data_IF_823122682809
#
_entry.id   IF_823122682809
#
_cell.length_a   1.000
_cell.length_b   1.000
_cell.length_c   1.000
_cell.angle_alpha   90.00
_cell.angle_beta   90.00
_cell.angle_gamma   90.00
#
_symmetry.space_group_name_H-M   'P 1'
#
loop_
_entity.id
_entity.type
_entity.pdbx_description
1 polymer ?
#
# COMPACT_ATOMS: atom_id res chain seq x y z
N UNK A 1 -19.09 33.81 -6.57
CA UNK A 1 -17.50 34.46 -6.91
C UNK A 1 -17.30 32.30 -6.55
N UNK A 2 -16.14 32.39 -7.16
CA UNK A 2 -16.28 30.65 -7.94
C UNK A 2 -15.24 30.58 -6.46
N UNK A 3 -15.66 29.06 -6.07
CA UNK A 3 -14.66 28.31 -4.91
C UNK A 3 -13.69 28.29 -4.97
N UNK A 4 -13.04 28.80 -3.87
CA UNK A 4 -10.95 28.89 -4.30
C UNK A 4 -10.67 27.59 -3.40
N UNK A 5 -10.21 26.59 -3.80
CA UNK A 5 -9.26 25.62 -3.11
C UNK A 5 -8.39 25.55 -2.15
N UNK A 6 -8.09 25.61 -1.04
CA UNK A 6 -6.83 25.83 0.27
C UNK A 6 -5.54 25.32 -0.45
N UNK A 7 -5.59 24.14 -0.90
CA UNK A 7 -4.07 24.12 -2.18
C UNK A 7 -3.86 24.89 -3.05
N UNK A 8 -4.26 25.86 -3.81
CA UNK A 8 -4.37 26.35 -5.16
C UNK A 8 -3.65 28.16 -4.52
N UNK A 9 -4.13 28.18 -3.26
CA UNK A 9 -3.75 29.07 -2.24
C UNK A 9 -2.71 29.54 -2.02
N UNK A 10 -2.07 28.05 -1.49
CA UNK A 10 -0.86 27.53 -0.99
C UNK A 10 0.13 28.08 -1.96
N UNK A 11 -0.41 27.22 -3.15
CA UNK A 11 1.05 26.94 -4.20
C UNK A 11 0.57 28.54 -5.25
N UNK A 12 -0.13 28.57 -5.45
CA UNK A 12 0.38 30.18 -5.84
C UNK A 12 -0.50 31.40 -4.64
N UNK A 13 0.41 31.97 -3.82
CA UNK A 13 -0.22 33.15 -2.84
C UNK A 13 -0.13 34.28 -3.19
N UNK A 14 0.63 34.11 -4.18
CA UNK A 14 0.86 35.38 -4.85
C UNK A 14 -0.67 36.10 -5.98
N UNK A 15 -1.05 35.08 -6.40
CA UNK A 15 -2.41 35.18 -7.15
C UNK A 15 -4.06 35.86 -6.63
N UNK A 16 -3.63 35.57 -5.66
CA UNK A 16 -4.78 35.52 -4.41
C UNK A 16 -4.58 36.59 -3.36
N UNK A 17 -3.29 37.13 -2.58
CA UNK A 17 -3.00 37.81 -1.94
C UNK A 17 -3.60 39.32 -2.24
N UNK A 18 -4.25 39.73 -1.63
CA UNK A 18 -5.09 41.23 -0.92
C UNK A 18 -6.24 40.95 -2.41
N UNK A 19 -7.09 39.96 -2.47
CA UNK A 19 -8.01 39.63 -3.70
C UNK A 19 -9.12 39.04 -2.66
N UNK A 20 -10.49 39.52 -2.96
CA UNK A 20 -11.48 38.97 -2.19
C UNK A 20 -11.62 37.39 -2.60
N UNK A 21 -11.94 36.75 -2.00
CA UNK A 21 -11.72 35.34 -2.06
C UNK A 21 -12.96 34.13 -1.43
N UNK A 22 -13.47 33.43 -1.91
CA UNK A 22 -14.97 32.73 -1.37
C UNK A 22 -14.00 31.01 -1.16
N UNK A 23 -13.67 30.70 -0.36
CA UNK A 23 -14.25 29.14 0.36
C UNK A 23 -14.93 28.19 1.23
N UNK A 24 -14.61 27.29 0.85
CA UNK A 24 -15.45 26.20 1.61
C UNK A 24 -15.24 24.95 2.32
N UNK A 25 -15.17 24.78 3.70
CA UNK A 25 -14.84 23.21 4.05
C UNK A 25 -14.78 23.49 5.52
N UNK A 26 -14.08 22.73 6.25
CA UNK A 26 -14.54 21.74 7.52
C UNK A 26 -14.03 22.81 8.98
N UNK A 27 -14.31 23.32 9.74
CA UNK A 27 -13.83 23.99 10.85
C UNK A 27 -13.16 22.46 11.69
N UNK A 28 -11.73 23.23 11.85
CA UNK A 28 -11.04 22.08 12.64
C UNK A 28 -11.09 23.17 13.79
N UNK A 29 -10.60 24.27 14.37
CA UNK A 29 -10.69 24.43 15.36
C UNK A 29 -11.41 25.84 15.14
N UNK A 30 -11.86 26.13 16.49
CA UNK A 30 -12.24 27.71 16.93
C UNK A 30 -11.48 28.61 18.10
N UNK A 31 -11.48 29.27 18.06
CA UNK A 31 -10.86 30.46 19.37
C UNK A 31 -11.62 31.53 19.24
N UNK A 32 -12.64 32.30 20.34
CA UNK A 32 -13.40 33.34 20.39
C UNK A 32 -12.50 34.19 21.37
N UNK A 33 -12.87 35.36 20.85
CA UNK A 33 -12.70 36.48 21.59
C UNK A 33 -14.15 37.17 21.94
N UNK A 34 -13.86 38.07 23.12
CA UNK A 34 -14.75 39.27 22.83
C UNK A 34 -15.32 39.61 21.33
N UNK A 35 -14.60 40.43 20.65
CA UNK A 35 -14.42 41.47 19.21
C UNK A 35 -14.18 41.02 18.31
N UNK A 36 -13.65 39.53 18.24
CA UNK A 36 -13.06 38.73 17.16
C UNK A 36 -12.95 37.14 17.38
N UNK A 37 -12.75 36.44 16.19
CA UNK A 37 -11.85 35.10 16.06
C UNK A 37 -11.57 34.56 15.46
N UNK A 38 -10.78 33.62 15.77
CA UNK A 38 -10.22 32.42 14.78
C UNK A 38 -10.35 31.22 13.92
N UNK A 39 -10.94 30.76 12.88
CA UNK A 39 -11.14 29.42 12.39
C UNK A 39 -10.27 28.50 11.71
N UNK A 40 -9.51 27.93 11.96
CA UNK A 40 -8.85 26.92 10.84
C UNK A 40 -9.71 25.97 10.20
N UNK A 41 -9.48 26.42 8.93
CA UNK A 41 -10.97 25.89 8.22
C UNK A 41 -9.65 24.80 6.93
N UNK A 42 -10.26 23.53 6.65
CA UNK A 42 -9.61 22.96 5.70
C UNK A 42 -10.69 22.01 5.02
N UNK A 43 -10.65 21.97 3.57
CA UNK A 43 -11.56 21.48 2.85
C UNK A 43 -10.36 20.37 2.34
N UNK A 44 -10.09 19.85 2.54
CA UNK A 44 -9.32 18.49 2.41
C UNK A 44 -8.82 18.44 0.90
N UNK A 45 -8.38 19.45 0.53
CA UNK A 45 -7.19 19.71 -1.21
C UNK A 45 -5.86 19.70 -0.49
N UNK A 46 -5.20 20.44 0.62
CA UNK A 46 -4.12 20.69 1.05
C UNK A 46 -4.16 20.41 2.50
N UNK A 47 -2.84 19.67 2.77
CA UNK A 47 -2.40 19.74 4.46
C UNK A 47 -2.74 20.33 5.27
N UNK A 48 -2.35 21.59 4.65
CA UNK A 48 -2.67 22.59 6.07
C UNK A 48 -4.06 23.34 5.92
N UNK A 49 -4.58 23.73 6.94
CA UNK A 49 -5.64 24.40 6.93
C UNK A 49 -5.03 25.92 6.85
N UNK A 50 -6.10 26.89 6.45
CA UNK A 50 -6.44 28.32 6.71
C UNK A 50 -6.75 28.90 7.63
N UNK A 51 -6.24 30.33 8.27
CA UNK A 51 -6.47 30.64 9.37
C UNK A 51 -7.73 31.54 8.77
N UNK A 52 -8.61 31.79 9.66
CA UNK A 52 -10.11 32.31 9.18
C UNK A 52 -10.30 33.69 9.93
N UNK A 53 -10.00 35.03 10.02
CA UNK A 53 -10.47 36.04 10.96
C UNK A 53 -11.90 36.69 10.77
N UNK A 54 -12.75 36.43 11.93
CA UNK A 54 -13.84 36.73 11.96
C UNK A 54 -13.96 38.30 12.81
N UNK A 55 -14.91 39.08 12.76
CA UNK A 55 -15.00 40.51 14.00
C UNK A 55 -16.18 40.71 13.76
N UNK A 56 -16.38 41.31 15.00
CA UNK A 56 -17.99 41.69 15.42
C UNK A 56 -18.66 42.52 14.51
N UNK A 57 -18.18 43.13 13.75
CA UNK A 57 -18.64 42.96 12.37
C UNK A 57 -19.95 42.48 11.30
N UNK A 58 -19.59 41.41 11.72
CA UNK A 58 -19.98 40.42 10.62
C UNK A 58 -21.54 40.16 11.40
N UNK A 59 -22.51 40.26 10.32
CA UNK A 59 -23.80 39.79 10.65
C UNK A 59 -24.36 38.45 11.75
N UNK A 60 -23.50 37.36 11.52
CA UNK A 60 -24.05 36.14 12.71
C UNK A 60 -22.88 36.05 13.54
N UNK A 61 -22.16 36.76 13.88
CA UNK A 61 -20.83 36.96 14.79
C UNK A 61 -21.73 35.61 16.25
N UNK A 62 -22.13 36.25 16.49
CA UNK A 62 -22.86 34.92 17.74
C UNK A 62 -22.98 34.03 17.77
N UNK A 63 -23.30 33.57 16.21
CA UNK A 63 -24.13 32.25 15.64
C UNK A 63 -22.50 31.78 15.47
N UNK A 64 -21.64 32.66 14.74
CA UNK A 64 -20.32 31.96 14.34
C UNK A 64 -19.21 31.54 15.67
N UNK A 65 -19.34 32.02 16.36
CA UNK A 65 -18.48 32.39 18.05
C UNK A 65 -18.87 30.92 18.64
N UNK A 66 -20.14 29.84 18.29
CA UNK A 66 -20.72 28.83 18.31
C UNK A 66 -20.48 27.27 17.88
N UNK A 67 -19.90 27.72 16.39
CA UNK A 67 -19.61 26.67 15.36
C UNK A 67 -19.09 25.39 15.74
N UNK A 68 -19.42 24.34 16.31
CA UNK A 68 -18.67 22.73 16.73
C UNK A 68 -17.69 22.57 15.40
N UNK A 69 -16.37 22.06 16.42
CA UNK A 69 -15.73 21.51 15.17
C UNK A 69 -15.93 20.34 14.26
N UNK A 70 -15.81 20.41 13.19
CA UNK A 70 -16.60 19.65 11.90
C UNK A 70 -17.93 20.26 11.49
N UNK A 71 -17.72 21.30 11.77
CA UNK A 71 -18.92 22.05 10.95
C UNK A 71 -18.80 22.38 9.54
N UNK A 72 -19.13 22.30 8.69
CA UNK A 72 -19.04 22.85 6.70
C UNK A 72 -19.60 24.36 7.10
N UNK A 73 -18.82 25.04 6.50
CA UNK A 73 -18.94 26.68 5.68
C UNK A 73 -18.40 27.12 4.75
N UNK A 74 -19.08 28.31 4.42
CA UNK A 74 -18.94 28.88 3.00
C UNK A 74 -18.56 30.57 3.82
N UNK A 75 -17.42 30.78 3.77
CA UNK A 75 -16.68 31.78 3.69
C UNK A 75 -16.35 32.91 2.31
N UNK A 76 -16.64 33.77 2.84
CA UNK A 76 -15.67 35.24 2.05
C UNK A 76 -15.18 35.89 2.34
N UNK A 77 -13.91 36.43 1.91
CA UNK A 77 -13.18 37.60 2.20
C UNK A 77 -12.16 37.78 1.81
N UNK A 78 -10.94 38.78 2.33
CA UNK A 78 -9.95 39.57 1.74
C UNK A 78 -8.81 38.71 2.40
N UNK A 79 -7.80 37.98 1.43
CA UNK A 79 -6.39 37.24 1.76
C UNK A 79 -5.55 38.02 2.01
N UNK A 80 -5.11 38.58 3.08
CA UNK A 80 -3.85 39.11 3.56
C UNK A 80 -2.78 38.42 4.07
N UNK A 81 -1.76 39.36 4.07
CA UNK A 81 0.01 38.56 5.12
C UNK A 81 -0.76 38.53 6.38
N UNK A 82 -0.20 37.31 6.68
CA UNK A 82 -0.61 37.33 8.64
C UNK A 82 0.29 38.00 9.60
N UNK A 83 0.30 38.70 10.07
CA UNK A 83 1.42 39.93 11.05
C UNK A 83 2.13 39.30 11.95
N UNK A 84 2.00 37.76 11.61
CA UNK A 84 3.08 36.91 12.51
C UNK A 84 3.65 35.80 11.70
N UNK A 85 4.55 35.42 12.68
CA UNK A 85 5.85 34.32 11.61
C UNK A 85 5.39 33.00 11.12
N UNK A 86 3.79 32.74 12.01
CA UNK A 86 3.22 31.36 11.95
C UNK A 86 2.59 30.86 10.98
N UNK A 87 2.07 31.53 9.95
CA UNK A 87 1.46 31.65 8.97
C UNK A 87 1.98 32.44 7.48
N UNK A 88 1.90 32.46 6.54
CA UNK A 88 1.85 32.94 5.64
C UNK A 88 1.11 34.69 5.17
N UNK A 89 -0.14 33.38 5.55
CA UNK A 89 -1.38 34.41 5.41
C UNK A 89 -2.85 34.42 5.88
N UNK A 90 -3.73 34.84 5.88
CA UNK A 90 -4.51 34.60 6.76
C UNK A 90 -6.37 35.64 5.86
N UNK A 91 -7.13 34.56 6.15
CA UNK A 91 -8.53 35.15 5.44
C UNK A 91 -9.22 36.27 6.20
N UNK A 92 -9.49 37.87 5.79
CA UNK A 92 -10.04 37.93 7.06
C UNK A 92 -11.87 38.18 6.48
N UNK A 93 -12.38 37.56 7.32
CA UNK A 93 -13.77 36.99 6.64
C UNK A 93 -14.70 38.65 6.35
N UNK A 94 -15.64 38.63 5.48
CA UNK A 94 -16.75 39.50 5.44
C UNK A 94 -18.36 39.15 5.64
N UNK A 95 -18.31 37.54 5.26
CA UNK A 95 -19.08 36.75 5.41
C UNK A 95 -19.02 35.67 5.98
N UNK A 96 -20.10 34.87 6.51
CA UNK A 96 -19.71 33.29 6.66
C UNK A 96 -21.20 32.86 7.02
N UNK A 97 -21.60 31.44 6.12
CA UNK A 97 -22.22 31.00 6.11
C UNK A 97 -22.37 29.62 6.78
N UNK A 98 -23.35 28.79 7.78
CA UNK A 98 -22.67 27.84 7.79
C UNK A 98 -23.96 26.98 7.19
N UNK A 99 -22.96 25.88 6.29
CA UNK A 99 -23.83 25.07 5.40
C UNK A 99 -24.46 23.86 6.57
N UNK A 100 -23.28 23.24 6.83
CA UNK A 100 -23.55 22.29 8.17
C UNK A 100 -23.61 22.54 9.07
N UNK A 101 -23.89 22.07 10.22
CA UNK A 101 -23.79 22.21 11.44
C UNK A 101 -23.61 20.86 12.24
N UNK A 102 -22.25 20.96 12.85
CA UNK A 102 -21.58 19.63 13.59
C UNK A 102 -22.58 18.91 14.48
N UNK A 103 -22.50 18.27 15.15
CA UNK A 103 -23.39 17.86 16.12
C UNK A 103 -22.06 17.88 17.20
N UNK A 104 -22.63 18.13 18.59
CA UNK A 104 -21.38 17.94 20.01
C UNK A 104 -20.51 16.73 20.01
N UNK A 105 -21.66 15.65 20.15
CA UNK A 105 -21.03 14.53 19.84
C UNK A 105 -19.97 13.86 18.92
N UNK A 106 -20.05 14.45 18.21
CA UNK A 106 -18.82 14.22 16.96
C UNK A 106 -17.27 13.72 17.61
N UNK A 107 -16.82 12.40 17.19
CA UNK A 107 -16.20 11.97 17.40
C UNK A 107 -14.90 12.38 17.76
N UNK A 108 -14.61 13.32 16.73
CA UNK A 108 -13.23 13.59 16.49
C UNK A 108 -13.15 14.79 17.27
N UNK A 109 -13.48 15.08 18.06
CA UNK A 109 -12.91 16.23 18.97
C UNK A 109 -11.63 17.01 19.05
N UNK A 110 -11.54 18.18 19.13
CA UNK A 110 -10.06 18.90 19.23
C UNK A 110 -9.11 17.74 20.43
N UNK A 111 -8.48 16.25 20.64
CA UNK A 111 -7.76 15.71 21.79
C UNK A 111 -6.98 14.98 20.38
N UNK A 112 -5.94 14.10 21.42
CA UNK A 112 -5.31 13.52 20.94
C UNK A 112 -6.32 12.26 21.07
N UNK A 113 -6.28 11.73 20.14
CA UNK A 113 -7.10 10.09 19.95
C UNK A 113 -5.83 8.84 19.35
N UNK A 114 -6.08 7.66 20.07
CA UNK A 114 -5.40 6.85 19.74
C UNK A 114 -5.51 5.90 18.29
N UNK A 115 -4.93 5.43 17.68
CA UNK A 115 -5.02 4.50 16.48
C UNK A 115 -5.84 3.69 16.75
N UNK A 116 -5.80 3.13 17.85
CA UNK A 116 -7.17 1.77 18.19
C UNK A 116 -8.47 2.10 18.32
N UNK A 117 -8.46 3.52 18.68
CA UNK A 117 -9.89 3.80 18.29
C UNK A 117 -10.36 4.42 17.08
N UNK A 118 -9.25 5.30 16.89
CA UNK A 118 -9.49 5.92 15.29
C UNK A 118 -9.92 4.66 14.47
N UNK A 119 -9.40 3.65 14.54
CA UNK A 119 -10.21 1.75 13.88
C UNK A 119 -11.46 1.91 13.88
N UNK A 120 -11.68 2.17 15.16
CA UNK A 120 -13.17 2.28 15.40
C UNK A 120 -13.81 2.93 14.76
N UNK A 121 -13.70 4.16 14.18
CA UNK A 121 -14.17 4.79 13.51
C UNK A 121 -13.66 5.44 12.23
N UNK A 122 -13.39 4.11 11.45
CA UNK A 122 -12.87 4.57 10.22
C UNK A 122 -13.39 5.21 9.27
N UNK A 123 -14.58 5.27 9.18
CA UNK A 123 -15.66 6.08 7.95
C UNK A 123 -15.23 7.73 8.37
N UNK A 124 -14.84 8.01 9.63
CA UNK A 124 -14.20 9.87 9.83
C UNK A 124 -13.05 9.81 10.10
N UNK A 125 -11.89 9.01 10.31
CA UNK A 125 -10.99 9.04 10.60
C UNK A 125 -9.95 9.97 9.24
N UNK A 126 -10.52 9.54 8.24
CA UNK A 126 -9.46 10.68 6.80
C UNK A 126 -9.34 11.88 7.14
N UNK A 127 -10.44 12.06 8.16
CA UNK A 127 -10.42 13.45 8.63
C UNK A 127 -9.29 14.20 9.65
N UNK A 128 -8.68 13.23 10.63
CA UNK A 128 -7.48 13.64 11.13
C UNK A 128 -6.15 14.25 9.96
N UNK A 129 -5.52 14.41 10.73
CA UNK A 129 -4.17 14.86 10.11
C UNK A 129 -3.39 13.61 10.14
N UNK A 130 -3.26 12.87 10.49
CA UNK A 130 -2.58 11.36 9.98
C UNK A 130 -3.01 11.10 9.00
N UNK A 131 -4.62 10.95 9.05
CA UNK A 131 -4.97 9.52 8.48
C UNK A 131 -5.10 10.27 6.94
N UNK A 132 -5.24 11.79 6.79
CA UNK A 132 -5.57 12.40 5.34
C UNK A 132 -3.87 12.57 4.74
N UNK A 133 -3.07 12.63 5.80
CA UNK A 133 -1.71 12.44 5.32
C UNK A 133 -1.42 11.07 4.48
N UNK A 134 -1.59 10.19 5.51
CA UNK A 134 -1.78 9.21 5.06
C UNK A 134 -2.30 8.16 3.35
N UNK A 135 -3.45 8.79 3.42
CA UNK A 135 -4.23 8.90 2.03
C UNK A 135 -4.35 9.34 0.85
N UNK A 136 -3.54 10.49 1.68
CA UNK A 136 -3.27 11.71 0.19
C UNK A 136 -1.90 10.80 -0.22
N UNK A 137 -1.00 10.60 0.10
CA UNK A 137 0.17 9.84 0.05
C UNK A 137 -0.09 8.50 -0.95
N UNK A 138 -0.84 7.68 -0.23
CA UNK A 138 -1.78 6.53 -0.85
C UNK A 138 -2.10 6.59 -1.82
N UNK A 139 -2.86 7.48 -2.15
CA UNK A 139 -3.58 8.49 -3.42
C UNK A 139 -2.01 8.57 -4.87
N UNK A 140 -1.00 9.37 -4.27
CA UNK A 140 -0.07 9.38 -5.03
C UNK A 140 0.72 8.50 -5.66
N UNK A 141 1.09 7.38 -4.56
CA UNK A 141 1.88 6.30 -4.96
C UNK A 141 1.07 5.60 -5.89
N UNK A 142 -0.36 5.28 -5.90
CA UNK A 142 -0.90 4.40 -6.36
C UNK A 142 -1.01 5.08 -8.36
N UNK A 143 -0.89 6.50 -8.07
CA UNK A 143 -0.31 7.17 -10.01
C UNK A 143 0.96 7.44 -9.78
N UNK A 144 1.87 7.34 -9.07
CA UNK A 144 3.40 7.28 -9.39
C UNK A 144 3.78 5.69 -9.98
N UNK A 145 3.03 4.61 -9.12
CA UNK A 145 3.40 3.29 -9.78
C UNK A 145 2.62 3.30 -11.36
N UNK A 146 1.57 3.43 -11.28
CA UNK A 146 1.26 3.65 -12.62
C UNK A 146 1.75 4.50 -13.97
N UNK A 147 2.44 5.34 -13.25
CA UNK A 147 2.73 6.41 -14.02
C UNK A 147 4.48 5.65 -14.81
N UNK A 148 5.11 5.34 -13.67
CA UNK A 148 6.55 4.26 -13.10
C UNK A 148 6.51 3.23 -14.54
N UNK A 149 5.43 2.49 -14.58
CA UNK A 149 5.08 1.80 -15.57
C UNK A 149 4.71 2.10 -16.76
N UNK A 150 3.76 2.70 -16.88
CA UNK A 150 3.42 3.08 -18.39
C UNK A 150 4.47 4.01 -18.95
N UNK A 151 4.86 4.78 -18.66
CA UNK A 151 6.41 5.61 -19.26
C UNK A 151 7.12 4.73 -19.56
N UNK A 152 7.36 3.63 -18.97
CA UNK A 152 8.44 2.63 -19.54
C UNK A 152 7.73 1.42 -20.55
N UNK A 153 6.42 2.12 -20.84
CA UNK A 153 5.64 1.05 -21.63
C UNK A 153 4.84 -0.40 -21.18
N UNK A 154 4.55 -0.91 -20.15
CA UNK A 154 4.45 -1.21 -19.51
C UNK A 154 2.58 -1.13 -20.10
N UNK A 155 2.09 -2.79 -20.25
CA UNK A 155 0.90 -2.59 -20.32
C UNK A 155 -0.13 -3.10 -18.78
N UNK A 156 -0.88 -2.16 -18.70
CA UNK A 156 -2.24 -2.23 -17.37
C UNK A 156 -2.82 -3.57 -17.73
N UNK A 157 -2.77 -4.88 -16.75
CA UNK A 157 -3.40 -5.98 -17.02
C UNK A 157 -4.57 -6.19 -15.66
N UNK A 158 -5.67 -6.54 -16.01
CA UNK A 158 -6.96 -6.40 -15.19
C UNK A 158 -6.41 -8.30 -15.00
N UNK A 159 -5.91 -8.79 -14.03
CA UNK A 159 -6.50 -10.22 -13.84
C UNK A 159 -7.29 -10.62 -13.01
N UNK A 160 -8.39 -11.68 -13.05
CA UNK A 160 -9.56 -12.43 -12.68
C UNK A 160 -9.17 -12.81 -10.94
N UNK A 161 -10.37 -12.34 -10.15
CA UNK A 161 -9.89 -12.34 -9.06
C UNK A 161 -10.75 -13.15 -8.13
N UNK A 162 -11.87 -13.88 -8.64
CA UNK A 162 -12.49 -15.15 -9.17
C UNK A 162 -11.54 -16.08 -9.31
N UNK A 163 -10.47 -17.19 -9.01
CA UNK A 163 -10.33 -18.33 -9.56
C UNK A 163 -10.40 -19.40 -9.44
N UNK A 164 -10.00 -20.66 -10.07
CA UNK A 164 -10.26 -21.94 -9.91
C UNK A 164 -8.74 -22.56 -8.79
N UNK A 165 -7.56 -21.79 -9.47
CA UNK A 165 -6.37 -22.05 -9.34
C UNK A 165 -5.77 -21.31 -7.77
N UNK A 166 -5.05 -22.51 -7.21
CA UNK A 166 -4.17 -21.75 -6.21
C UNK A 166 -2.47 -21.17 -7.10
N UNK A 167 -1.97 -20.32 -7.09
CA UNK A 167 -1.17 -19.62 -7.36
C UNK A 167 -0.11 -20.10 -6.47
N UNK A 168 -0.22 -19.79 -5.19
CA UNK A 168 1.13 -19.56 -4.49
C UNK A 168 1.37 -21.35 -3.66
N UNK A 169 0.07 -21.90 -4.03
CA UNK A 169 0.17 -23.37 -3.71
C UNK A 169 -0.25 -23.48 -1.96
N UNK A 170 0.03 -22.76 -1.19
CA UNK A 170 -0.35 -22.64 0.50
C UNK A 170 -1.90 -22.89 1.19
N UNK A 171 -2.64 -23.30 0.08
CA UNK A 171 -3.72 -23.59 0.46
C UNK A 171 -4.78 -22.64 1.13
N UNK A 172 -4.32 -21.45 1.64
CA UNK A 172 -4.90 -20.19 2.70
C UNK A 172 -6.08 -19.81 1.72
N UNK A 173 -6.89 -20.02 0.69
CA UNK A 173 -8.02 -19.07 0.02
C UNK A 173 -9.43 -19.34 0.39
N UNK A 174 -9.68 -17.95 0.55
CA UNK A 174 -11.50 -17.39 0.62
C UNK A 174 -11.90 -18.20 -0.76
N UNK A 175 -13.18 -19.52 -0.04
CA UNK A 175 -14.10 -19.66 -1.27
C UNK A 175 -14.94 -18.61 -0.77
N UNK A 176 -15.50 -18.79 -2.81
CA UNK A 176 -16.39 -17.83 -3.86
C UNK A 176 -17.41 -18.78 -3.64
N UNK A 177 -18.63 -18.73 -3.33
CA UNK A 177 -20.06 -20.14 -3.69
C UNK A 177 -21.03 -19.21 -3.44
N UNK A 178 -21.85 -19.97 -4.57
CA UNK A 178 -23.73 -19.20 -4.58
C UNK A 178 -24.29 -20.94 -3.70
N UNK A 179 -23.78 -21.22 -3.44
CA UNK A 179 -24.73 -22.26 -2.93
C UNK A 179 -25.07 -22.40 -1.50
N UNK A 180 -26.28 -22.59 -1.42
CA UNK A 180 -27.10 -22.62 0.09
C UNK A 180 -26.53 -23.34 0.92
N UNK A 181 -25.75 -22.84 2.25
CA UNK A 181 -24.77 -23.93 3.44
C UNK A 181 -25.46 -24.32 3.92
N UNK A 182 -27.06 -24.31 3.92
CA UNK A 182 -28.18 -25.16 4.26
C UNK A 182 -28.31 -26.07 3.92
N UNK A 183 -28.68 -26.17 2.52
CA UNK A 183 -28.97 -26.99 1.68
C UNK A 183 -27.95 -27.58 0.85
N UNK A 184 -26.35 -27.66 0.87
CA UNK A 184 -25.10 -27.75 0.06
C UNK A 184 -25.90 -29.27 -1.01
N UNK A 185 -25.68 -29.23 -1.98
CA UNK A 185 -26.01 -30.27 -2.97
C UNK A 185 -24.85 -31.54 -2.94
N UNK A 186 -25.42 -32.53 -2.95
CA UNK A 186 -24.29 -33.81 -2.62
C UNK A 186 -24.28 -34.84 -4.15
N UNK A 187 -23.48 -35.18 -4.40
CA UNK A 187 -22.97 -36.67 -5.60
C UNK A 187 -23.14 -37.86 -4.88
N UNK A 188 -23.25 -38.67 -5.45
CA UNK A 188 -23.76 -39.82 -5.45
C UNK A 188 -22.69 -40.33 -4.18
N UNK A 189 -21.52 -40.34 -4.73
CA UNK A 189 -20.69 -40.52 -3.17
C UNK A 189 -20.50 -39.64 -2.00
N UNK A 190 -21.70 -38.83 -1.85
CA UNK A 190 -22.17 -37.44 -0.78
C UNK A 190 -20.77 -36.80 -0.67
N UNK A 191 -19.86 -36.77 -1.70
CA UNK A 191 -19.01 -34.88 -1.71
C UNK A 191 -20.24 -33.91 -2.03
N UNK A 192 -19.89 -32.69 -1.66
CA UNK A 192 -20.40 -31.40 -2.47
C UNK A 192 -20.33 -31.53 -3.53
N UNK A 193 -21.49 -31.07 -4.46
CA UNK A 193 -21.71 -31.45 -5.78
C UNK A 193 -21.27 -30.19 -6.17
N UNK A 194 -19.82 -29.79 -6.52
CA UNK A 194 -19.68 -28.26 -6.69
C UNK A 194 -19.68 -28.20 -8.52
N UNK A 195 -20.15 -28.89 -8.89
CA UNK A 195 -20.68 -28.88 -10.37
C UNK A 195 -22.02 -28.07 -10.31
N UNK A 196 -23.01 -28.13 -9.40
CA UNK A 196 -24.28 -27.53 -9.31
C UNK A 196 -23.57 -25.91 -8.58
N UNK A 197 -22.55 -25.66 -8.03
CA UNK A 197 -22.04 -23.65 -8.18
C UNK A 197 -21.58 -22.87 -9.23
N UNK A 198 -21.96 -22.24 -8.90
CA UNK A 198 -21.82 -21.04 -9.97
C UNK A 198 -21.13 -21.17 -11.50
N UNK A 199 -19.91 -21.35 -10.93
CA UNK A 199 -19.18 -21.48 -12.04
C UNK A 199 -18.60 -23.23 -12.67
N UNK A 200 -19.37 -24.37 -11.95
CA UNK A 200 -19.58 -25.19 -12.47
C UNK A 200 -18.47 -26.00 -11.72
N UNK A 201 -17.62 -25.57 -10.95
CA UNK A 201 -17.22 -26.29 -10.06
C UNK A 201 -16.24 -25.06 -8.67
N UNK A 202 -15.14 -25.79 -7.71
CA UNK A 202 -14.89 -25.31 -7.02
C UNK A 202 -14.18 -23.51 -7.22
N UNK A 203 -14.52 -22.29 -6.34
CA UNK A 203 -13.59 -21.11 -7.07
C UNK A 203 -13.69 -20.97 -5.56
N UNK A 204 -12.90 -19.58 -5.71
CA UNK A 204 -11.60 -18.61 -4.51
C UNK A 204 -11.58 -17.44 -5.08
N UNK A 205 -11.54 -16.52 -4.28
CA UNK A 205 -10.54 -15.49 -4.59
C UNK A 205 -9.37 -15.35 -4.21
N UNK A 206 -8.36 -14.61 -5.42
CA UNK A 206 -7.02 -14.79 -5.68
C UNK A 206 -6.20 -14.46 -4.50
N UNK A 207 -4.65 -15.14 -4.65
CA UNK A 207 -3.61 -14.43 -3.70
C UNK A 207 -2.62 -13.96 -4.74
N UNK A 208 -2.70 -14.22 -5.99
CA UNK A 208 -2.02 -13.34 -6.85
C UNK A 208 -2.81 -13.38 -8.24
N UNK A 209 -2.42 -12.53 -8.78
CA UNK A 209 -2.64 -12.01 -10.40
C UNK A 209 -1.69 -12.89 -11.17
N UNK A 210 -0.19 -13.44 -10.44
CA UNK A 210 0.86 -13.85 -11.75
C UNK A 210 0.58 -14.74 -12.53
N UNK A 211 0.49 -15.90 -12.31
CA UNK A 211 0.25 -17.13 -13.40
C UNK A 211 -0.96 -16.41 -14.56
N UNK A 212 -1.82 -15.72 -14.57
CA UNK A 212 -2.73 -14.59 -15.66
C UNK A 212 -1.98 -13.52 -15.93
N UNK A 213 -1.15 -13.30 -15.45
CA UNK A 213 0.03 -11.94 -15.82
C UNK A 213 1.00 -12.43 -16.78
N UNK A 214 1.76 -13.42 -16.23
CA UNK A 214 2.54 -14.44 -17.27
C UNK A 214 2.23 -14.63 -18.89
N UNK A 215 0.50 -14.98 -18.63
CA UNK A 215 -0.18 -15.19 -19.76
C UNK A 215 -0.08 -13.48 -21.21
N UNK A 216 -0.36 -12.30 -20.45
CA UNK A 216 -0.05 -11.53 -21.14
C UNK A 216 0.72 -10.53 -21.18
N UNK A 217 2.20 -11.26 -20.76
CA UNK A 217 3.70 -11.06 -20.43
C UNK A 217 3.90 -11.80 -21.81
N UNK A 218 3.83 -13.16 -22.23
CA UNK A 218 4.09 -13.54 -23.48
C UNK A 218 3.28 -12.56 -25.00
N UNK A 219 2.71 -12.13 -24.88
CA UNK A 219 1.83 -11.33 -25.60
C UNK A 219 2.36 -9.44 -25.68
N UNK A 220 2.66 -9.06 -25.03
CA UNK A 220 2.76 -7.78 -24.59
C UNK A 220 4.09 -7.13 -23.98
N UNK A 221 5.07 -8.34 -23.92
CA UNK A 221 6.52 -8.57 -23.41
C UNK A 221 6.73 -7.84 -21.62
N UNK A 222 5.84 -6.72 -21.53
CA UNK A 222 6.14 -5.80 -20.24
C UNK A 222 4.49 -5.63 -19.52
N UNK A 223 4.11 -6.52 -18.71
CA UNK A 223 2.60 -5.96 -18.12
C UNK A 223 3.47 -5.64 -16.71
N UNK A 224 2.18 -5.53 -16.48
CA UNK A 224 1.80 -5.13 -14.47
C UNK A 224 0.35 -5.06 -14.27
N UNK A 225 -0.27 -6.34 -13.40
CA UNK A 225 -1.36 -6.28 -12.20
C UNK A 225 -1.11 -4.99 -11.13
N UNK A 226 -2.23 -4.74 -11.02
CA UNK A 226 -2.59 -3.72 -9.87
C UNK A 226 -3.83 -3.91 -9.16
N UNK A 227 -4.17 -5.06 -8.28
CA UNK A 227 -5.23 -5.45 -7.88
C UNK A 227 -5.21 -5.70 -6.52
N UNK A 228 -6.91 -5.97 -6.15
CA UNK A 228 -6.32 -6.48 -4.63
C UNK A 228 -6.20 -8.27 -4.50
N UNK A 229 -5.80 -8.84 -3.76
CA UNK A 229 -5.20 -9.73 -3.40
C UNK A 229 -5.79 -10.37 -1.88
N UNK A 230 -6.42 -11.56 -1.62
CA UNK A 230 -6.89 -12.17 -0.61
C UNK A 230 -5.96 -13.16 0.02
N UNK A 231 -6.11 -13.32 1.41
CA UNK A 231 -5.25 -14.16 2.17
C UNK A 231 -6.02 -14.47 3.72
N UNK A 232 -6.64 -16.04 3.49
CA UNK A 232 -7.41 -16.88 4.39
C UNK A 232 -6.45 -17.13 5.72
N UNK A 233 -5.18 -16.74 5.90
CA UNK A 233 -4.65 -17.20 6.94
C UNK A 233 -5.38 -16.33 8.33
N UNK A 234 -4.98 -17.03 9.12
CA UNK A 234 -5.73 -16.71 11.04
C UNK A 234 -4.31 -16.06 11.46
N UNK A 235 -3.84 -14.96 10.81
CA UNK A 235 -3.13 -14.43 11.23
C UNK A 235 -3.47 -12.96 11.60
N UNK A 236 -3.18 -12.75 12.86
CA UNK A 236 -3.55 -11.20 13.42
C UNK A 236 -2.36 -10.35 14.03
N UNK A 237 -1.82 -10.39 12.83
CA UNK A 237 -0.27 -9.07 13.28
C UNK A 237 -0.74 -7.79 12.90
N UNK A 238 0.48 -7.02 13.51
CA UNK A 238 0.12 -5.61 12.70
C UNK A 238 0.26 -5.85 11.11
N UNK A 239 1.09 -6.60 10.78
CA UNK A 239 1.32 -6.19 9.06
C UNK A 239 0.78 -7.34 8.26
N UNK A 240 -0.45 -8.15 8.71
CA UNK A 240 -1.12 -9.21 7.84
C UNK A 240 -3.06 -8.55 8.25
N UNK A 241 -3.57 -8.41 6.51
CA UNK A 241 -4.96 -8.27 6.28
C UNK A 241 -5.24 -9.15 5.70
N UNK A 242 -6.74 -9.31 5.57
CA UNK A 242 -6.96 -10.53 4.76
C UNK A 242 -7.37 -10.62 2.98
N UNK A 243 -7.38 -8.98 3.57
CA UNK A 243 -7.83 -8.53 1.68
C UNK A 243 -6.90 -6.90 1.85
N UNK A 244 -5.72 -7.20 0.69
CA UNK A 244 -4.95 -5.63 0.40
C UNK A 244 -4.52 -5.85 -0.96
N UNK A 245 -3.86 -5.00 -1.19
CA UNK A 245 -3.68 -4.53 -3.19
C UNK A 245 -2.11 -5.05 -3.43
N UNK A 246 -1.91 -5.79 -4.25
CA UNK A 246 -0.53 -6.75 -4.83
C UNK A 246 -0.18 -5.26 -6.33
N UNK A 247 1.07 -5.35 -6.60
CA UNK A 247 1.53 -4.66 -8.11
C UNK A 247 2.51 -5.64 -8.31
N UNK A 248 2.27 -6.31 -9.18
CA UNK A 248 2.94 -7.73 -9.85
C UNK A 248 3.26 -7.16 -11.42
N UNK A 249 4.50 -6.54 -11.54
CA UNK A 249 5.01 -6.63 -12.96
C UNK A 249 5.56 -7.99 -13.44
N UNK A 250 5.35 -8.17 -14.63
CA UNK A 250 5.77 -9.36 -15.40
C UNK A 250 6.52 -8.70 -16.56
N UNK A 251 7.56 -9.78 -16.95
CA UNK A 251 8.89 -9.31 -17.84
C UNK A 251 9.17 -10.17 -18.98
N UNK A 252 9.49 -10.28 -19.90
CA UNK A 252 9.25 -11.25 -20.84
C UNK A 252 11.05 -11.15 -21.34
N UNK A 253 11.85 -11.70 -21.53
CA UNK A 253 12.91 -11.94 -22.12
C UNK A 253 14.21 -11.76 -21.10
N UNK A 254 13.18 -11.59 -19.65
CA UNK A 254 14.16 -11.11 -18.77
C UNK A 254 14.76 -12.12 -17.66
N UNK A 255 15.45 -12.16 -16.85
CA UNK A 255 16.33 -13.19 -15.89
C UNK A 255 15.70 -12.24 -14.47
N UNK A 256 16.31 -12.99 -13.16
CA UNK A 256 16.55 -12.92 -11.62
C UNK A 256 17.34 -11.08 -11.93
N UNK A 257 18.20 -10.72 -12.58
CA UNK A 257 18.83 -9.33 -12.67
C UNK A 257 18.39 -8.28 -13.29
N UNK A 258 17.51 -8.79 -14.37
CA UNK A 258 16.26 -7.51 -14.77
C UNK A 258 15.59 -7.53 -14.08
N UNK A 259 14.55 -8.44 -13.23
CA UNK A 259 13.71 -8.70 -11.89
C UNK A 259 13.99 -7.66 -10.91
N UNK A 260 15.13 -7.96 -10.21
CA UNK A 260 15.93 -6.87 -9.10
C UNK A 260 16.03 -5.54 -9.94
N UNK A 261 16.61 -5.27 -11.00
CA UNK A 261 16.93 -4.18 -11.32
C UNK A 261 15.45 -2.72 -11.18
N UNK A 262 14.25 -3.84 -12.00
CA UNK A 262 12.97 -3.28 -11.75
C UNK A 262 13.13 -2.68 -10.12
N UNK A 263 12.58 -3.61 -9.59
CA UNK A 263 12.66 -3.65 -8.45
C UNK A 263 13.35 -2.22 -7.73
N UNK A 264 14.67 -2.51 -7.70
CA UNK A 264 15.08 -1.18 -7.29
C UNK A 264 14.89 0.40 -7.63
N UNK A 265 14.59 0.24 -9.19
CA UNK A 265 14.14 1.18 -9.84
C UNK A 265 12.96 2.09 -9.24
N UNK A 266 11.91 1.35 -9.20
CA UNK A 266 10.35 1.52 -8.96
C UNK A 266 10.77 1.97 -7.14
N UNK A 267 11.47 1.17 -6.58
CA UNK A 267 11.53 1.53 -5.43
C UNK A 267 12.27 3.11 -4.97
N UNK A 268 13.74 3.18 -5.74
CA UNK A 268 13.86 4.10 -5.72
C UNK A 268 13.25 5.58 -6.84
N UNK A 269 12.70 5.54 -7.24
CA UNK A 269 11.49 6.05 -8.28
C UNK A 269 10.07 6.90 -7.17
N UNK A 270 9.44 5.80 -6.60
CA UNK A 270 8.45 6.11 -5.50
C UNK A 270 8.85 6.85 -4.57
N UNK A 271 10.04 6.85 -3.67
CA UNK A 271 10.47 7.36 -2.95
C UNK A 271 10.38 8.54 -3.32
N UNK A 272 11.56 9.35 -4.28
CA UNK A 272 12.18 10.18 -4.64
C UNK A 272 10.71 11.15 -5.72
N UNK A 273 9.34 10.22 -6.18
CA UNK A 273 8.37 10.95 -6.44
C UNK A 273 7.50 11.86 -5.02
N UNK A 274 7.13 11.07 -4.08
CA UNK A 274 6.62 11.32 -2.87
C UNK A 274 7.23 12.32 -1.97
N UNK A 275 8.71 12.77 -2.24
CA UNK A 275 9.43 13.38 -1.55
C UNK A 275 8.90 15.05 -2.08
N UNK A 276 9.17 14.82 -3.32
CA UNK A 276 8.82 15.93 -4.60
C UNK A 276 7.51 15.94 -4.61
N UNK A 277 5.93 15.26 -4.54
CA UNK A 277 5.16 15.92 -4.61
C UNK A 277 3.94 16.07 -3.52
N UNK A 278 4.45 15.76 -2.39
CA UNK A 278 3.93 15.46 -1.15
C UNK A 278 4.69 15.77 -0.18
N UNK A 279 5.56 17.27 -0.28
CA UNK A 279 6.28 17.63 1.20
C UNK A 279 5.73 17.76 2.30
N UNK A 280 4.93 18.23 2.50
CA UNK A 280 3.93 18.59 3.54
C UNK A 280 3.54 17.36 4.45
N UNK A 281 2.98 16.45 3.79
CA UNK A 281 2.77 15.25 4.40
C UNK A 281 4.04 14.66 4.81
N UNK A 282 5.13 14.51 4.06
CA UNK A 282 6.45 13.75 4.33
C UNK A 282 7.09 14.56 5.38
N UNK A 283 7.16 15.73 5.58
CA UNK A 283 7.21 16.84 6.85
C UNK A 283 6.60 15.87 8.24
N UNK A 284 5.48 16.12 8.14
CA UNK A 284 4.42 15.68 8.75
C UNK A 284 5.07 14.11 9.59
N UNK A 285 4.90 13.07 8.77
CA UNK A 285 5.63 11.86 9.21
C UNK A 285 6.85 12.05 9.60
N UNK A 286 7.74 12.70 8.99
CA UNK A 286 9.34 12.89 9.82
C UNK A 286 8.91 13.40 11.15
N UNK A 287 8.55 14.50 11.50
CA UNK A 287 8.33 15.40 12.60
C UNK A 287 7.48 13.91 13.82
N UNK A 288 6.08 13.49 13.74
CA UNK A 288 5.49 13.26 14.26
C UNK A 288 4.93 11.60 14.39
N UNK A 289 5.23 10.81 13.42
CA UNK A 289 5.33 9.07 13.39
C UNK A 289 6.70 8.78 13.44
N UNK A 290 7.81 9.47 12.70
CA UNK A 290 8.97 8.64 12.52
C UNK A 290 10.36 9.41 12.15
N UNK A 291 11.05 10.18 13.38
CA UNK A 291 12.10 11.29 13.65
C UNK A 291 13.34 10.57 12.15
N UNK A 292 13.41 9.30 12.02
CA UNK A 292 14.33 8.90 11.15
C UNK A 292 13.73 8.25 9.78
N UNK A 293 12.41 8.98 9.82
CA UNK A 293 12.08 8.46 8.35
C UNK A 293 12.61 9.08 7.12
N UNK A 294 13.05 10.32 6.85
CA UNK A 294 13.56 10.88 5.86
C UNK A 294 15.17 9.93 5.77
N UNK A 295 15.83 9.99 6.74
CA UNK A 295 16.98 9.58 6.87
C UNK A 295 16.92 8.16 6.20
N UNK A 296 16.03 7.90 6.51
CA UNK A 296 15.37 5.90 5.94
C UNK A 296 15.41 6.20 4.10
N UNK A 297 14.66 7.30 4.28
CA UNK A 297 14.00 6.97 2.58
C UNK A 297 15.63 7.38 1.63
N UNK A 298 16.36 8.33 2.33
CA UNK A 298 17.53 8.95 1.84
C UNK A 298 18.40 7.86 1.60
N UNK A 299 18.45 7.21 2.40
CA UNK A 299 19.54 6.23 2.30
C UNK A 299 19.19 5.31 1.47
N UNK A 300 17.73 4.35 1.29
CA UNK A 300 17.44 4.09 0.23
C UNK A 300 17.73 4.63 -1.28
N UNK A 301 17.15 5.51 -1.56
CA UNK A 301 17.40 6.37 -2.41
C UNK A 301 19.07 6.55 -3.34
N UNK A 302 19.74 6.37 -2.30
CA UNK A 302 21.28 6.90 -2.63
C UNK A 302 22.01 5.55 -2.14
N UNK A 303 21.37 4.77 -1.80
CA UNK A 303 22.56 3.25 -1.74
C UNK A 303 22.67 2.52 -3.26
N UNK A 304 23.81 1.75 -3.35
CA UNK A 304 23.71 1.00 -4.25
C UNK A 304 22.74 -0.34 -3.12
N UNK A 305 21.72 -1.19 -4.05
CA UNK A 305 21.67 -2.20 -2.95
C UNK A 305 22.09 -3.81 -3.24
N UNK A 306 22.41 -4.21 -2.03
CA UNK A 306 23.22 -5.48 -1.77
C UNK A 306 23.23 -6.13 -2.35
N UNK A 307 23.68 -7.52 -2.89
CA UNK A 307 23.21 -8.39 -3.32
C UNK A 307 24.10 -10.01 -2.66
N UNK A 308 22.95 -10.81 -1.87
CA UNK A 308 23.27 -11.95 -1.30
C UNK A 308 22.87 -13.03 -2.09
N UNK A 309 23.75 -14.12 -1.88
CA UNK A 309 22.74 -15.88 -1.93
C UNK A 309 22.01 -15.57 -0.58
N UNK A 310 20.74 -16.83 -0.50
CA UNK A 310 20.57 -17.06 0.57
C UNK A 310 21.40 -17.93 1.79
N UNK A 311 22.65 -18.20 0.87
CA UNK A 311 23.22 -19.53 1.53
C UNK A 311 24.48 -18.63 2.14
N UNK A 312 24.90 -17.98 1.34
CA UNK A 312 25.68 -16.60 2.39
C UNK A 312 24.67 -16.09 3.16
N UNK A 313 23.70 -15.45 3.30
CA UNK A 313 22.54 -15.26 4.55
C UNK A 313 22.73 -15.92 5.45
N UNK A 314 22.22 -17.08 5.48
CA UNK A 314 22.74 -18.22 6.72
C UNK A 314 23.78 -18.37 6.88
N UNK A 315 24.42 -17.99 5.99
CA UNK A 315 26.16 -17.96 7.06
C UNK A 315 26.51 -16.88 7.78
N UNK A 316 26.23 -15.66 7.47
CA UNK A 316 25.83 -14.50 8.38
C UNK A 316 25.42 -14.86 9.59
N UNK A 317 24.24 -14.92 9.10
CA UNK A 317 23.22 -15.02 10.58
C UNK A 317 23.37 -16.48 11.16
N UNK A 318 23.93 -17.35 11.22
CA UNK A 318 24.66 -18.46 12.16
C UNK A 318 25.52 -18.10 13.31
N UNK A 319 26.18 -17.19 12.45
CA UNK A 319 27.67 -16.78 13.07
C UNK A 319 26.68 -15.79 14.41
N UNK A 320 25.99 -15.37 14.21
CA UNK A 320 25.13 -14.52 15.50
C UNK A 320 24.00 -14.90 16.11
N UNK A 321 23.84 -16.29 15.42
CA UNK A 321 22.40 -17.36 15.82
C UNK A 321 22.08 -17.31 17.38
N UNK A 322 22.90 -16.96 18.51
CA UNK A 322 22.26 -16.42 19.94
C UNK A 322 21.42 -15.56 20.47
N UNK A 323 21.32 -14.72 19.55
CA UNK A 323 21.37 -13.25 19.15
C UNK A 323 19.65 -13.22 18.80
N UNK A 324 18.84 -14.48 17.65
CA UNK A 324 17.66 -14.69 17.36
C UNK A 324 16.64 -15.63 18.14
N UNK A 325 15.12 -15.21 18.08
CA UNK A 325 14.64 -16.33 18.79
C UNK A 325 13.83 -17.29 18.03
N UNK A 326 14.16 -17.18 16.60
CA UNK A 326 13.52 -17.74 15.75
C UNK A 326 15.15 -18.62 15.17
N UNK A 327 15.20 -19.99 14.68
CA UNK A 327 15.93 -20.76 13.96
C UNK A 327 16.86 -20.36 13.02
N UNK A 328 18.02 -20.21 12.54
CA UNK A 328 18.67 -20.07 11.37
C UNK A 328 19.74 -21.23 11.09
N UNK A 329 18.70 -21.95 10.33
CA UNK A 329 19.20 -23.20 9.42
C UNK A 329 19.00 -23.19 8.13
N UNK A 330 19.76 -23.58 7.14
CA UNK A 330 19.48 -23.79 5.39
C UNK A 330 18.16 -24.50 5.36
N UNK A 331 17.68 -23.88 4.31
CA UNK A 331 16.45 -24.80 4.35
C UNK A 331 15.08 -23.99 5.15
N UNK A 332 15.29 -23.18 5.94
CA UNK A 332 14.05 -22.57 6.90
C UNK A 332 14.54 -21.41 6.16
N UNK A 333 12.43 -20.88 6.09
CA UNK A 333 12.62 -19.35 5.71
C UNK A 333 13.39 -18.34 6.54
N UNK A 334 13.55 -16.87 6.06
CA UNK A 334 14.08 -15.85 6.97
C UNK A 334 12.60 -15.66 7.61
N UNK A 335 13.36 -14.67 9.00
CA UNK A 335 12.01 -14.70 9.48
C UNK A 335 12.41 -12.70 9.54
N UNK A 336 11.50 -12.17 9.82
CA UNK A 336 11.51 -10.55 10.20
C UNK A 336 12.63 -10.51 10.75
N UNK A 337 13.34 -10.87 12.32
CA UNK A 337 14.57 -10.37 13.02
C UNK A 337 15.91 -10.62 12.12
N UNK A 338 15.67 -11.49 11.53
CA UNK A 338 17.07 -12.09 10.81
C UNK A 338 17.20 -11.37 8.92
N UNK A 339 16.08 -10.99 8.22
CA UNK A 339 16.23 -9.86 7.45
C UNK A 339 16.77 -8.21 7.82
N UNK A 340 16.18 -7.75 9.42
CA UNK A 340 16.14 -6.94 9.62
C UNK A 340 17.58 -6.79 10.22
N UNK A 341 18.21 -7.88 10.51
CA UNK A 341 19.57 -7.84 11.04
C UNK A 341 19.93 -7.76 9.80
N UNK A 342 20.26 -8.29 8.74
CA UNK A 342 21.23 -7.98 7.23
C UNK A 342 21.22 -6.77 6.87
N UNK A 343 19.63 -5.67 7.04
CA UNK A 343 20.10 -4.27 6.22
C UNK A 343 20.08 -3.52 7.48
N UNK A 344 19.89 -3.89 8.71
CA UNK A 344 20.51 -2.82 9.74
C UNK A 344 22.20 -2.93 9.83
N UNK A 345 22.54 -4.02 10.54
CA UNK A 345 23.43 -4.24 11.17
C UNK A 345 24.78 -4.82 10.68
N UNK A 346 24.45 -5.37 9.50
CA UNK A 346 25.15 -5.92 8.04
C UNK A 346 25.31 -5.06 7.48
N UNK A 347 24.62 -4.66 6.67
CA UNK A 347 24.65 -4.24 5.38
C UNK A 347 24.48 -2.64 5.29
N UNK A 348 23.60 -2.65 6.25
CA UNK A 348 23.16 -0.78 6.27
C UNK A 348 22.72 -0.38 5.53
N UNK A 349 22.20 -1.10 4.66
CA UNK A 349 21.15 -0.95 3.38
C UNK A 349 20.73 -1.69 3.02
N UNK A 350 19.37 -1.24 1.52
CA UNK A 350 18.42 -2.33 0.80
C UNK A 350 19.85 -3.81 0.38
N UNK A 351 18.76 -4.49 1.10
CA UNK A 351 19.69 -6.09 0.39
C UNK A 351 18.51 -6.91 -0.29
N UNK A 352 19.30 -7.59 -1.80
CA UNK A 352 18.33 -8.51 -2.28
C UNK A 352 19.13 -9.97 -2.11
N UNK A 353 18.37 -10.32 -1.16
CA UNK A 353 18.43 -12.05 -0.96
C UNK A 353 17.90 -13.07 -1.95
N UNK A 354 18.96 -13.51 -2.55
CA UNK A 354 18.68 -14.53 -4.10
C UNK A 354 18.97 -16.04 -3.96
N UNK A 355 18.28 -16.95 -4.93
CA UNK A 355 18.92 -18.17 -5.23
C UNK A 355 18.26 -19.02 -3.58
N UNK A 356 17.00 -19.02 -3.06
CA UNK A 356 16.21 -19.47 -2.06
C UNK A 356 16.48 -20.88 -2.20
N UNK A 357 16.14 -21.78 -1.10
CA UNK A 357 16.11 -23.19 -1.50
C UNK A 357 14.71 -23.71 -2.28
N UNK A 358 14.40 -24.85 -2.97
CA UNK A 358 13.15 -24.50 -3.87
C UNK A 358 12.39 -25.47 -2.69
N UNK A 359 12.52 -26.00 -1.71
CA UNK A 359 11.58 -26.87 -0.94
C UNK A 359 10.57 -25.64 0.14
N UNK A 360 11.50 -24.36 -0.10
CA UNK A 360 10.55 -23.53 0.70
C UNK A 360 10.22 -22.32 -0.21
N UNK A 361 10.25 -22.76 -1.86
CA UNK A 361 9.68 -21.51 -2.65
C UNK A 361 8.52 -22.29 -3.50
N UNK A 362 7.66 -21.38 -4.02
CA UNK A 362 6.70 -21.57 -5.49
C UNK A 362 7.12 -22.70 -6.54
N UNK A 363 6.27 -23.23 -6.94
CA UNK A 363 6.24 -24.22 -7.99
C UNK A 363 6.96 -23.94 -9.15
N UNK A 364 6.56 -22.26 -9.09
CA UNK A 364 6.82 -22.09 -11.17
C UNK A 364 8.42 -21.22 -10.86
N UNK A 365 8.88 -21.18 -9.86
CA UNK A 365 10.15 -20.31 -9.64
C UNK A 365 11.41 -21.31 -10.59
N UNK A 366 12.06 -20.72 -11.25
CA UNK A 366 13.33 -21.24 -12.09
C UNK A 366 14.11 -22.22 -11.57
N UNK A 367 14.58 -23.53 -11.56
CA UNK A 367 15.15 -24.08 -11.00
C UNK A 367 16.65 -24.01 -11.08
N UNK A 368 17.63 -23.23 -10.56
CA UNK A 368 19.02 -23.13 -10.86
C UNK A 368 20.05 -24.19 -10.71
N UNK A 369 21.16 -23.82 -11.59
CA UNK A 369 21.98 -25.11 -11.93
C UNK A 369 22.45 -26.19 -11.29
N UNK A 370 22.38 -25.50 -9.71
CA UNK A 370 22.69 -26.30 -8.71
C UNK A 370 21.93 -27.90 -8.44
N UNK A 371 21.25 -27.42 -8.71
CA UNK A 371 19.67 -28.14 -8.62
C UNK A 371 18.85 -28.47 -7.29
N UNK A 372 19.27 -26.98 -6.08
CA UNK A 372 19.24 -27.15 -5.02
C UNK A 372 17.91 -26.21 -4.42
N UNK A 373 18.43 -24.81 -5.20
CA UNK A 373 18.38 -23.26 -5.43
C UNK A 373 17.34 -23.02 -6.27
N UNK A 374 16.71 -22.04 -6.19
CA UNK A 374 15.44 -21.59 -7.70
C UNK A 374 16.21 -20.38 -7.61
N UNK A 375 15.48 -19.19 -8.69
CA UNK A 375 16.04 -18.04 -8.91
C UNK A 375 14.87 -17.04 -8.10
N UNK A 376 14.79 -17.08 -7.27
CA UNK A 376 13.87 -15.90 -6.33
C UNK A 376 14.94 -15.24 -5.60
N UNK A 377 14.03 -13.98 -5.56
CA UNK A 377 14.61 -12.80 -4.82
C UNK A 377 13.57 -11.94 -3.78
N UNK A 378 13.79 -11.92 -2.16
CA UNK A 378 13.48 -11.12 -1.69
C UNK A 378 14.38 -9.68 -1.82
N UNK A 379 13.46 -8.74 -1.82
CA UNK A 379 14.37 -7.32 -1.52
C UNK A 379 13.56 -7.23 -0.33
N UNK A 380 14.92 -6.66 0.73
CA UNK A 380 15.08 -6.51 2.32
C UNK A 380 15.49 -5.37 2.42
N UNK A 381 14.58 -4.54 3.13
CA UNK A 381 14.64 -2.74 3.65
C UNK A 381 14.67 -2.90 4.93
N UNK A 382 15.56 -1.97 5.32
CA UNK A 382 15.53 -1.70 6.80
C UNK A 382 14.31 -1.10 7.89
N UNK A 383 13.93 -1.65 8.77
CA UNK A 383 12.70 -1.27 9.53
C UNK A 383 12.16 -2.51 9.18
N UNK A 384 11.25 -2.74 8.07
CA UNK A 384 10.33 -3.75 7.30
C UNK A 384 11.15 -4.83 7.38
N UNK A 385 11.57 -5.32 6.97
CA UNK A 385 12.32 -6.36 6.11
C UNK A 385 11.81 -6.50 4.79
N UNK A 386 10.89 -7.90 4.69
CA UNK A 386 10.78 -7.95 3.20
C UNK A 386 9.94 -6.98 2.41
N UNK A 387 9.69 -6.21 1.24
CA UNK A 387 9.10 -5.66 0.88
C UNK A 387 8.43 -6.29 -0.96
N UNK A 388 9.52 -6.14 -1.20
CA UNK A 388 9.06 -7.43 -3.15
C UNK A 388 9.90 -8.84 -2.64
N UNK A 389 9.18 -9.50 -2.97
CA UNK A 389 9.36 -10.92 -3.87
C UNK A 389 9.06 -11.20 -5.15
N UNK A 390 10.15 -12.02 -5.41
CA UNK A 390 10.36 -12.14 -7.24
C UNK A 390 10.82 -13.28 -7.49
N UNK A 391 10.54 -13.47 -8.71
CA UNK A 391 11.45 -14.57 -9.44
C UNK A 391 11.84 -14.58 -11.02
N UNK A 392 12.98 -15.18 -11.44
CA UNK A 392 12.43 -15.73 -12.70
C UNK A 392 11.97 -17.12 -12.52
N UNK A 393 10.76 -16.89 -13.59
CA UNK A 393 9.81 -18.34 -13.99
C UNK A 393 10.56 -19.79 -14.61
N UNK A 394 10.11 -20.85 -14.25
CA UNK A 394 10.20 -21.79 -14.79
C UNK A 394 10.01 -21.86 -16.31
N UNK A 395 10.57 -21.63 -17.43
CA UNK A 395 10.15 -21.63 -18.81
C UNK A 395 10.42 -22.73 -19.48
N UNK A 396 10.87 -23.74 -18.66
CA UNK A 396 11.34 -25.25 -19.62
C UNK A 396 10.17 -26.42 -19.13
N UNK A 397 9.61 -26.85 -19.81
CA UNK A 397 8.29 -27.54 -19.41
C UNK A 397 8.32 -28.54 -19.13
N UNK A 398 9.59 -29.52 -18.99
CA UNK A 398 9.80 -30.79 -18.19
C UNK A 398 10.47 -30.34 -16.94
N UNK A 399 10.95 -29.42 -16.48
CA UNK A 399 11.23 -28.64 -14.93
C UNK A 399 9.70 -28.41 -14.09
N UNK A 400 9.22 -27.76 -15.22
CA UNK A 400 7.84 -27.32 -14.49
C UNK A 400 7.02 -28.39 -13.79
N UNK A 401 6.60 -29.03 -14.90
CA UNK A 401 5.92 -30.34 -14.95
C UNK A 401 6.63 -31.46 -13.90
N UNK A 402 7.70 -31.53 -13.76
CA UNK A 402 8.60 -32.61 -12.33
C UNK A 402 8.41 -31.51 -11.21
N UNK A 403 8.33 -29.96 -11.87
CA UNK A 403 7.97 -29.36 -10.27
C UNK A 403 6.77 -29.95 -9.54
N UNK A 404 5.96 -29.77 -10.20
CA UNK A 404 4.26 -29.83 -10.17
C UNK A 404 4.12 -31.43 -9.74
N UNK A 405 4.82 -32.40 -9.98
CA UNK A 405 4.11 -33.64 -9.50
C UNK A 405 5.14 -34.00 -8.31
N UNK A 406 6.34 -33.10 -7.95
CA UNK A 406 7.00 -33.19 -6.82
C UNK A 406 6.12 -32.68 -5.33
N UNK A 407 5.75 -31.35 -6.05
CA UNK A 407 4.55 -30.49 -5.42
C UNK A 407 2.81 -30.91 -5.23
N UNK A 408 2.23 -32.40 -5.73
CA UNK A 408 1.47 -32.37 -5.80
C UNK A 408 -0.14 -32.11 -6.32
N UNK A 409 0.48 -31.12 -7.70
CA UNK A 409 -0.51 -30.41 -8.32
C UNK A 409 -0.83 -31.21 -9.49
N UNK A 410 -2.16 -31.07 -9.28
CA UNK A 410 -2.85 -31.54 -11.01
C UNK A 410 -2.50 -30.60 -12.01
N UNK A 411 -1.78 -31.36 -13.13
CA UNK A 411 -1.35 -30.76 -13.73
C UNK A 411 -2.84 -30.49 -15.09
N UNK A 412 -3.85 -31.14 -14.92
CA UNK A 412 -4.88 -30.88 -15.34
C UNK A 412 -5.50 -29.46 -15.57
N UNK A 413 -5.52 -28.53 -14.40
CA UNK A 413 -6.16 -27.35 -13.36
C UNK A 413 -5.15 -26.42 -14.11
N UNK A 414 -3.65 -26.31 -14.69
CA UNK A 414 -2.88 -25.54 -15.12
C UNK A 414 -2.42 -25.91 -16.71
N UNK A 415 -3.21 -26.27 -17.49
CA UNK A 415 -2.66 -26.87 -18.71
C UNK A 415 -2.92 -25.51 -19.84
N UNK A 416 -3.31 -24.39 -19.44
CA UNK A 416 -3.11 -23.37 -20.01
C UNK A 416 -2.03 -22.61 -19.45
N UNK A 417 -1.32 -22.86 -18.29
CA UNK A 417 -0.40 -22.13 -17.85
C UNK A 417 0.97 -22.84 -18.16
N UNK A 418 0.97 -23.96 -18.39
CA UNK A 418 1.75 -25.07 -19.07
C UNK A 418 1.93 -24.78 -20.87
N UNK A 419 1.06 -24.61 -21.38
CA UNK A 419 0.74 -23.81 -22.96
C UNK A 419 1.59 -22.87 -22.79
N UNK A 420 1.97 -21.79 -22.07
CA UNK A 420 2.98 -20.73 -21.86
C UNK A 420 4.47 -21.19 -22.21
N UNK A 421 4.45 -22.14 -21.91
CA UNK A 421 5.64 -23.22 -22.45
C UNK A 421 6.05 -24.14 -23.64
N UNK A 422 5.29 -24.28 -23.70
CA UNK A 422 5.01 -25.38 -24.78
C UNK A 422 5.29 -24.10 -26.56
N UNK A 423 3.87 -23.17 -26.51
CA UNK A 423 4.05 -22.26 -27.79
C UNK A 423 4.72 -21.46 -27.89
N UNK A 424 6.20 -21.22 -27.66
CA UNK A 424 6.88 -20.09 -28.00
C UNK A 424 7.44 -19.35 -27.10
N UNK A 425 7.25 -19.99 -25.82
CA UNK A 425 7.67 -20.04 -24.39
C UNK A 425 9.05 -18.89 -24.50
N UNK A 426 9.20 -18.22 -23.05
CA UNK A 426 10.31 -17.29 -23.27
C UNK A 426 11.39 -17.05 -21.89
N UNK A 427 12.31 -17.10 -21.41
CA UNK A 427 12.88 -16.64 -20.31
C UNK A 427 12.12 -15.47 -20.25
N UNK A 428 11.28 -15.38 -18.44
CA UNK A 428 11.15 -14.54 -18.19
C UNK A 428 10.81 -13.94 -16.64
N UNK A 429 10.70 -13.03 -15.47
CA UNK A 429 10.50 -12.64 -14.62
C UNK A 429 9.42 -12.00 -13.77
N UNK A 430 9.20 -11.39 -12.74
CA UNK A 430 8.48 -10.52 -12.41
C UNK A 430 8.43 -10.79 -10.73
N UNK A 431 8.13 -10.07 -10.12
CA UNK A 431 7.82 -9.62 -8.29
C UNK A 431 6.75 -9.22 -7.93
N UNK A 432 6.05 -9.23 -6.96
CA UNK A 432 4.94 -8.82 -6.09
C UNK A 432 5.62 -8.07 -5.53
N UNK A 433 4.77 -6.62 -5.08
CA UNK A 433 4.91 -5.74 -4.39
C UNK A 433 3.46 -5.20 -3.54
N UNK A 434 3.63 -6.17 -2.30
CA UNK A 434 2.25 -5.58 -1.43
C UNK A 434 2.33 -3.90 -0.88
N UNK A 435 1.18 -3.31 -1.42
CA UNK A 435 1.34 -1.77 -2.27
C UNK A 435 0.79 -1.44 -0.32
N UNK A 436 0.29 -1.91 0.90
CA UNK A 436 0.24 -1.43 1.59
C UNK A 436 1.65 -1.56 2.28
N UNK A 437 2.66 -2.44 2.41
CA UNK A 437 3.48 -2.81 2.87
C UNK A 437 4.57 -1.06 2.36
N UNK A 438 4.20 -0.94 0.97
CA UNK A 438 5.06 0.05 0.64
C UNK A 438 4.27 1.57 1.79
N UNK A 439 3.42 1.65 1.26
CA UNK A 439 2.49 2.83 2.59
C UNK A 439 3.24 2.70 3.84
N UNK A 440 2.78 1.93 4.17
CA UNK A 440 3.67 1.49 5.82
C UNK A 440 5.43 2.55 5.73
N UNK A 441 6.30 1.67 4.81
CA UNK A 441 7.14 1.91 4.78
C UNK A 441 7.74 3.54 4.51
N UNK A 442 7.01 4.11 3.45
CA UNK A 442 6.76 5.38 2.81
C UNK A 442 6.41 6.91 4.27
N UNK A 443 5.27 6.22 4.70
CA UNK A 443 4.64 7.39 5.79
C UNK A 443 5.27 6.63 7.05
N UNK A 444 6.37 5.78 7.17
CA UNK A 444 6.53 5.24 8.99
C UNK A 444 5.84 4.63 9.66
N UNK A 445 4.22 4.14 9.34
CA UNK A 445 3.19 3.98 10.10
C UNK A 445 3.51 2.36 10.30
N UNK A 446 3.12 2.14 10.95
CA UNK A 446 3.86 0.72 11.68
C UNK A 446 3.01 -0.54 11.85
N UNK A 447 1.70 0.22 11.52
CA UNK A 447 0.51 -1.18 10.81
C UNK A 447 -0.52 -0.84 9.93
N UNK A 448 -0.54 -2.18 9.33
CA UNK A 448 -1.56 -2.80 8.02
C UNK A 448 -3.29 -1.88 8.28
N UNK A 449 -3.46 -1.92 9.02
CA UNK A 449 -4.57 -1.25 9.44
C UNK A 449 -4.76 0.09 8.90
N UNK A 450 -3.76 0.85 9.61
CA UNK A 450 -3.63 2.75 9.58
C UNK A 450 -3.31 3.04 7.66
N UNK A 451 -2.96 2.01 7.11
CA UNK A 451 -2.38 2.69 5.46
C UNK A 451 -3.70 1.65 4.63
N UNK A 452 -5.05 1.22 5.10
CA UNK A 452 -5.56 0.78 4.15
C UNK A 452 -7.10 1.80 4.20
N UNK A 453 -7.95 1.83 3.64
CA UNK A 453 -9.14 2.39 4.48
C UNK A 453 -10.29 1.63 5.13
N UNK A 454 -10.87 0.76 4.67
CA UNK A 454 -11.26 -0.12 5.45
C UNK A 454 -10.56 -1.26 5.84
N UNK A 455 -9.78 -1.53 6.51
CA UNK A 455 -9.02 -3.00 6.56
C UNK A 455 -9.99 -4.26 7.34
N UNK A 456 -9.81 -5.06 5.86
CA UNK A 456 -10.40 -6.98 6.31
C UNK A 456 -9.19 -7.83 7.40
N UNK A 457 -9.52 -7.62 8.43
CA UNK A 457 -8.42 -9.16 9.17
C UNK A 457 -9.45 -9.80 9.67
N UNK A 458 -8.70 -10.79 10.85
CA UNK A 458 -9.23 -11.72 11.51
C UNK A 458 -10.33 -11.45 12.57
N UNK A 459 -11.53 -11.45 12.54
CA UNK A 459 -13.20 -11.57 12.78
C UNK A 459 -13.53 -9.92 12.75
N UNK A 460 -13.03 -9.10 11.69
CA UNK A 460 -13.23 -7.52 11.38
C UNK A 460 -13.17 -7.84 10.08
N UNK A 461 -14.83 -7.53 9.58
CA UNK A 461 -15.40 -7.44 8.29
C UNK A 461 -16.51 -6.13 8.53
N UNK A 462 -16.19 -5.56 9.65
CA UNK A 462 -16.96 -3.86 9.72
C UNK A 462 -16.77 -3.29 8.61
N UNK A 463 -17.59 -1.95 8.18
CA UNK A 463 -17.68 -1.05 7.42
C UNK A 463 -17.83 -1.46 5.94
#
# INVERSE_FOLDING_TARGET
MENTLIKSIYRDTQAYLNQEIQISGWVRTLRVSKAFGFIEINDGTFFKSIQVVFEESISNFEEISKVATGSSLIIKGLLVESPGAKQPFELKAQSIVIEGSCSTDYPLQKKRHSFEYLRTIAHLRPRTNTFSAVFRVRSLVAYAIHKFFQDKGFVYVHTPIITGSDAEGAGEMFQVTTLDLDALPRTEEGQIDFGKDFFGKETNLTVSGQLNAETYCMAFRNVYTFGPTFRAENSNTARHAAEFWMIEPEIAFADLQDDMELAEEMMKYLITYVLEHAPEEMAFFNEFVDKTLFSRLENIVNSDFGRITYTEAIEILQKEKDRFEFPVEWGTDLQTEHERFLTEQIFKKPVFVIDYPKDIKAFYMRLNDDEKTVAAMDLLVPGVGEIIGGSQREERLDYLEKRMDEMGLHKEDYGWYLDLRKYGGTRHAGYGLGFERVIMYLTGISNIRDVVAFPRTVKNADF
#
